data_IF_636738512749
#
_entry.id   IF_636738512749
#
_cell.length_a   1.000
_cell.length_b   1.000
_cell.length_c   1.000
_cell.angle_alpha   90.00
_cell.angle_beta   90.00
_cell.angle_gamma   90.00
#
_symmetry.space_group_name_H-M   'P 1'
#
loop_
_entity.id
_entity.type
_entity.pdbx_description
1 polymer ?
2 non-polymer ?
3 non-polymer ?
4 non-polymer ?
5 non-polymer ?
6 water ?
#
# COMPACT_ATOMS: atom_id res chain seq x y z
N UNK A 1 -21.71 12.84 10.51
CA UNK A 1 -20.88 13.63 9.51
C UNK A 1 -19.84 12.71 8.86
N UNK A 2 -18.77 12.41 9.61
CA UNK A 2 -17.87 11.30 9.26
C UNK A 2 -18.64 9.97 9.50
N UNK A 3 -19.79 10.05 10.18
CA UNK A 3 -20.68 8.91 10.30
C UNK A 3 -21.09 8.42 8.90
N UNK A 4 -20.97 9.30 7.90
CA UNK A 4 -21.18 8.89 6.52
C UNK A 4 -20.24 7.79 6.01
N UNK A 5 -19.10 7.60 6.66
CA UNK A 5 -18.21 6.50 6.33
C UNK A 5 -18.85 5.14 6.66
N UNK A 6 -19.82 5.12 7.58
CA UNK A 6 -20.39 3.85 8.02
C UNK A 6 -20.99 3.03 6.87
N UNK A 7 -21.60 3.69 5.91
CA UNK A 7 -22.25 2.97 4.81
C UNK A 7 -21.19 2.31 3.94
N UNK A 8 -20.03 2.95 3.81
CA UNK A 8 -18.92 2.37 3.06
C UNK A 8 -18.37 1.13 3.77
N UNK A 9 -18.22 1.20 5.10
CA UNK A 9 -17.77 0.06 5.85
C UNK A 9 -18.80 -1.05 5.72
N UNK A 10 -20.09 -0.70 5.83
CA UNK A 10 -21.16 -1.71 5.73
C UNK A 10 -21.28 -2.35 4.36
N UNK A 11 -20.79 -1.70 3.31
CA UNK A 11 -20.87 -2.28 1.96
C UNK A 11 -19.54 -2.85 1.47
N UNK A 12 -18.68 -3.15 2.43
CA UNK A 12 -17.30 -3.50 2.12
C UNK A 12 -17.17 -4.81 1.36
N UNK A 13 -18.11 -5.73 1.57
CA UNK A 13 -18.10 -6.95 0.81
C UNK A 13 -18.19 -6.67 -0.68
N UNK A 14 -19.18 -5.90 -1.08
CA UNK A 14 -19.30 -5.51 -2.47
C UNK A 14 -18.03 -4.75 -2.95
N UNK A 15 -17.52 -3.82 -2.15
CA UNK A 15 -16.32 -3.08 -2.55
C UNK A 15 -15.08 -4.00 -2.69
N UNK A 16 -14.97 -5.04 -1.84
CA UNK A 16 -13.87 -6.00 -1.97
C UNK A 16 -13.85 -6.61 -3.38
N UNK A 17 -15.05 -6.86 -3.89
CA UNK A 17 -15.20 -7.34 -5.23
C UNK A 17 -14.73 -6.37 -6.28
N UNK A 18 -15.06 -5.09 -6.13
CA UNK A 18 -14.66 -4.02 -7.05
C UNK A 18 -13.15 -3.82 -6.99
N UNK A 19 -12.59 -3.96 -5.79
CA UNK A 19 -11.14 -3.83 -5.59
C UNK A 19 -10.46 -4.97 -6.35
N UNK A 20 -11.04 -6.19 -6.26
CA UNK A 20 -10.49 -7.34 -6.99
C UNK A 20 -10.46 -7.12 -8.52
N UNK A 21 -11.57 -6.62 -9.05
CA UNK A 21 -11.73 -6.36 -10.47
C UNK A 21 -10.70 -5.37 -11.03
N UNK A 22 -10.34 -4.36 -10.23
CA UNK A 22 -9.28 -3.42 -10.57
C UNK A 22 -7.93 -4.16 -10.61
N UNK A 23 -7.69 -5.04 -9.63
CA UNK A 23 -6.47 -5.84 -9.60
C UNK A 23 -6.43 -6.67 -10.87
N UNK A 24 -7.53 -7.33 -11.17
CA UNK A 24 -7.54 -8.20 -12.36
C UNK A 24 -7.23 -7.39 -13.63
N UNK A 25 -7.84 -6.21 -13.78
CA UNK A 25 -7.57 -5.34 -14.91
C UNK A 25 -6.09 -4.91 -14.96
N UNK A 26 -5.51 -4.61 -13.81
CA UNK A 26 -4.12 -4.18 -13.78
C UNK A 26 -3.11 -5.35 -13.97
N UNK A 27 -3.55 -6.57 -13.69
CA UNK A 27 -2.61 -7.70 -13.54
C UNK A 27 -1.63 -7.91 -14.69
N UNK A 28 -2.13 -7.96 -15.95
CA UNK A 28 -1.30 -8.27 -17.10
C UNK A 28 -0.23 -7.27 -17.49
N UNK A 29 -0.35 -6.03 -17.01
CA UNK A 29 0.53 -4.95 -17.41
C UNK A 29 1.90 -5.11 -16.76
N UNK A 30 2.93 -4.88 -17.57
CA UNK A 30 4.30 -4.99 -17.14
C UNK A 30 4.85 -3.68 -16.54
N UNK A 31 4.60 -3.48 -15.24
CA UNK A 31 5.21 -2.37 -14.51
C UNK A 31 6.70 -2.63 -14.21
N UNK A 32 7.43 -1.56 -14.01
CA UNK A 32 8.78 -1.60 -13.47
C UNK A 32 8.88 -0.25 -12.71
N UNK A 33 10.09 0.15 -12.30
CA UNK A 33 10.25 1.43 -11.62
C UNK A 33 10.03 2.65 -12.53
N UNK A 34 10.04 2.42 -13.84
CA UNK A 34 9.77 3.42 -14.84
C UNK A 34 9.03 2.71 -15.96
N UNK A 35 8.53 3.45 -16.94
CA UNK A 35 8.01 2.84 -18.16
C UNK A 35 6.55 3.00 -18.50
N UNK A 36 6.20 2.58 -19.72
CA UNK A 36 4.81 2.70 -20.19
C UNK A 36 3.81 1.83 -19.41
N UNK A 37 4.31 0.84 -18.70
CA UNK A 37 3.46 -0.03 -17.90
C UNK A 37 2.97 0.76 -16.72
N UNK A 38 3.86 1.56 -16.17
CA UNK A 38 3.48 2.43 -15.07
C UNK A 38 2.45 3.41 -15.60
N UNK A 39 2.70 3.95 -16.82
CA UNK A 39 1.74 4.90 -17.40
C UNK A 39 0.38 4.28 -17.68
N UNK A 40 0.35 3.03 -18.15
CA UNK A 40 -0.93 2.36 -18.41
C UNK A 40 -1.66 2.14 -17.10
N UNK A 41 -0.89 1.96 -16.03
CA UNK A 41 -1.43 1.73 -14.70
C UNK A 41 -2.06 3.00 -14.12
N UNK A 42 -1.39 4.14 -14.33
CA UNK A 42 -1.93 5.44 -13.96
C UNK A 42 -3.19 5.76 -14.78
N UNK A 43 -3.24 5.33 -16.03
CA UNK A 43 -4.46 5.56 -16.81
C UNK A 43 -5.65 4.85 -16.17
N UNK A 44 -5.42 3.60 -15.77
CA UNK A 44 -6.49 2.79 -15.21
C UNK A 44 -6.93 3.35 -13.88
N UNK A 45 -5.95 3.73 -13.05
CA UNK A 45 -6.27 4.35 -11.77
C UNK A 45 -7.15 5.59 -11.97
N UNK A 46 -6.89 6.37 -13.03
CA UNK A 46 -7.61 7.62 -13.26
C UNK A 46 -8.99 7.38 -13.80
N UNK A 47 -9.35 6.13 -14.06
CA UNK A 47 -10.74 5.77 -14.32
C UNK A 47 -11.52 5.71 -13.00
N UNK A 48 -10.82 5.73 -11.87
CA UNK A 48 -11.47 5.69 -10.57
C UNK A 48 -11.31 6.98 -9.76
N UNK A 49 -10.12 7.55 -9.77
CA UNK A 49 -9.85 8.78 -9.02
C UNK A 49 -9.01 9.76 -9.89
N UNK A 50 -9.09 11.05 -9.57
CA UNK A 50 -8.22 11.93 -10.29
C UNK A 50 -6.80 11.71 -9.78
N UNK A 51 -5.81 11.92 -10.65
CA UNK A 51 -4.43 11.98 -10.20
C UNK A 51 -3.72 13.07 -10.96
N UNK A 52 -2.74 13.67 -10.30
CA UNK A 52 -1.75 14.44 -11.01
C UNK A 52 -0.56 13.48 -11.26
N UNK A 53 -0.19 13.34 -12.53
CA UNK A 53 0.91 12.48 -12.94
C UNK A 53 2.18 13.33 -13.13
N UNK A 54 3.27 12.88 -12.51
CA UNK A 54 4.56 13.58 -12.57
C UNK A 54 5.56 12.76 -13.36
N UNK A 55 6.42 13.43 -14.09
CA UNK A 55 7.48 12.75 -14.84
C UNK A 55 8.81 13.44 -14.52
N UNK A 56 9.69 12.74 -13.80
CA UNK A 56 10.98 13.31 -13.40
C UNK A 56 12.07 12.76 -14.34
N UNK A 57 12.81 13.65 -14.99
CA UNK A 57 13.83 13.28 -15.99
C UNK A 57 14.91 12.35 -15.44
N UNK A 58 15.27 11.35 -16.24
CA UNK A 58 16.41 10.52 -15.89
C UNK A 58 17.60 11.41 -15.64
N UNK A 59 18.38 11.08 -14.62
CA UNK A 59 19.57 11.86 -14.27
C UNK A 59 19.31 12.91 -13.19
N UNK A 60 18.05 13.15 -12.84
CA UNK A 60 17.70 14.11 -11.80
C UNK A 60 18.18 13.55 -10.46
N UNK A 61 18.87 14.42 -9.71
CA UNK A 61 19.39 14.07 -8.41
C UNK A 61 18.27 14.24 -7.39
N UNK A 62 17.92 13.14 -6.74
CA UNK A 62 16.88 13.15 -5.71
C UNK A 62 17.53 12.69 -4.41
N UNK A 63 17.88 13.69 -3.59
CA UNK A 63 18.79 13.50 -2.47
C UNK A 63 20.02 12.73 -2.99
N UNK A 64 20.39 11.62 -2.35
CA UNK A 64 21.59 10.87 -2.71
C UNK A 64 21.39 10.03 -3.94
N UNK A 65 20.15 9.91 -4.39
CA UNK A 65 19.86 9.05 -5.53
C UNK A 65 19.79 9.82 -6.84
N UNK A 66 19.90 9.06 -7.92
CA UNK A 66 19.78 9.58 -9.26
C UNK A 66 18.64 8.90 -9.96
N UNK A 67 17.73 9.68 -10.56
CA UNK A 67 16.61 9.09 -11.28
C UNK A 67 17.16 8.25 -12.46
N UNK A 68 16.87 6.94 -12.45
CA UNK A 68 17.42 6.06 -13.51
C UNK A 68 16.93 6.33 -14.94
N UNK A 69 17.55 5.64 -15.89
CA UNK A 69 17.06 5.59 -17.26
C UNK A 69 15.69 4.92 -17.26
N UNK A 70 14.93 5.22 -18.30
CA UNK A 70 13.62 4.65 -18.44
C UNK A 70 13.74 3.34 -19.19
N UNK A 71 13.00 2.33 -18.72
CA UNK A 71 12.99 0.99 -19.32
C UNK A 71 11.62 0.69 -19.91
N UNK A 72 11.64 0.04 -21.08
CA UNK A 72 10.40 -0.39 -21.75
C UNK A 72 10.61 -1.74 -22.42
N UNK A 73 9.51 -2.47 -22.66
CA UNK A 73 9.65 -3.79 -23.26
C UNK A 73 8.44 -4.08 -24.14
N UNK A 74 8.70 -4.54 -25.37
CA UNK A 74 7.69 -4.95 -26.34
C UNK A 74 7.49 -6.48 -26.32
N UNK A 75 8.57 -7.23 -26.31
CA UNK A 75 8.45 -8.68 -26.38
C UNK A 75 9.72 -9.27 -25.87
N UNK A 76 9.65 -10.54 -25.47
CA UNK A 76 10.81 -11.31 -25.06
C UNK A 76 10.46 -12.77 -25.23
N UNK A 77 11.43 -13.57 -25.67
CA UNK A 77 11.25 -15.03 -25.81
C UNK A 77 12.55 -15.78 -26.04
N UNK A 78 12.54 -17.07 -25.65
CA UNK A 78 13.56 -18.03 -25.98
C UNK A 78 12.84 -19.03 -26.89
N UNK A 79 13.35 -19.20 -28.10
CA UNK A 79 12.71 -20.04 -29.09
C UNK A 79 13.64 -21.19 -29.49
N UNK A 80 13.11 -22.39 -29.65
CA UNK A 80 13.96 -23.54 -30.05
C UNK A 80 13.98 -23.67 -31.59
N UNK A 81 14.82 -24.58 -32.10
CA UNK A 81 15.00 -24.78 -33.56
C UNK A 81 13.73 -25.25 -34.24
N UNK A 82 12.91 -25.99 -33.50
CA UNK A 82 11.61 -26.43 -33.96
C UNK A 82 10.66 -25.23 -34.06
N UNK A 83 11.11 -24.03 -33.66
CA UNK A 83 10.29 -22.81 -33.70
C UNK A 83 9.46 -22.45 -32.46
N UNK A 84 9.44 -23.33 -31.45
CA UNK A 84 8.61 -23.13 -30.24
C UNK A 84 9.20 -22.21 -29.20
N UNK A 85 8.44 -21.17 -28.84
CA UNK A 85 8.82 -20.25 -27.75
C UNK A 85 8.76 -20.98 -26.42
N UNK A 86 9.89 -21.56 -26.02
CA UNK A 86 9.96 -22.33 -24.79
C UNK A 86 9.88 -21.39 -23.56
N UNK A 87 10.20 -20.11 -23.75
CA UNK A 87 9.90 -19.07 -22.74
C UNK A 87 9.23 -17.94 -23.51
N UNK A 88 8.11 -17.42 -22.98
CA UNK A 88 7.31 -16.40 -23.66
C UNK A 88 6.74 -15.32 -22.69
N UNK A 89 7.30 -14.13 -22.82
CA UNK A 89 6.91 -12.96 -22.08
C UNK A 89 5.42 -12.69 -22.13
N UNK A 90 4.83 -12.90 -23.30
CA UNK A 90 3.39 -12.72 -23.48
C UNK A 90 2.56 -13.64 -22.59
N UNK A 91 3.12 -14.78 -22.15
CA UNK A 91 2.41 -15.66 -21.22
C UNK A 91 2.50 -15.19 -19.75
N UNK A 92 3.64 -14.62 -19.38
CA UNK A 92 3.84 -14.12 -18.02
C UNK A 92 4.99 -13.11 -18.04
N UNK A 93 4.77 -11.88 -17.58
CA UNK A 93 5.85 -10.88 -17.66
C UNK A 93 6.94 -11.12 -16.59
N UNK A 94 6.69 -12.09 -15.71
CA UNK A 94 7.69 -12.47 -14.72
C UNK A 94 8.84 -13.27 -15.38
N UNK A 95 8.60 -13.78 -16.60
CA UNK A 95 9.64 -14.46 -17.41
C UNK A 95 10.86 -13.59 -17.77
N UNK A 96 10.75 -12.25 -17.70
CA UNK A 96 11.89 -11.37 -18.00
C UNK A 96 12.31 -10.61 -16.75
N UNK A 97 13.62 -10.56 -16.54
CA UNK A 97 14.22 -9.82 -15.44
C UNK A 97 14.01 -8.31 -15.72
N UNK A 98 13.40 -7.61 -14.77
CA UNK A 98 13.03 -6.23 -14.98
C UNK A 98 14.29 -5.42 -15.22
N UNK A 99 14.23 -4.52 -16.20
CA UNK A 99 15.34 -3.70 -16.64
C UNK A 99 16.33 -4.47 -17.53
N UNK A 100 15.90 -5.60 -18.10
CA UNK A 100 16.77 -6.38 -18.98
C UNK A 100 17.20 -5.56 -20.20
N UNK A 101 18.51 -5.48 -20.41
CA UNK A 101 19.09 -4.86 -21.61
C UNK A 101 18.58 -5.62 -22.86
N UNK A 102 18.42 -4.95 -24.01
CA UNK A 102 17.94 -5.69 -25.17
C UNK A 102 18.95 -6.74 -25.66
N UNK A 103 18.48 -7.90 -26.11
CA UNK A 103 19.36 -8.94 -26.58
C UNK A 103 18.69 -9.67 -27.75
N UNK A 104 19.50 -10.04 -28.73
CA UNK A 104 19.04 -10.80 -29.88
C UNK A 104 20.18 -11.73 -30.30
N UNK A 105 20.07 -13.00 -29.93
CA UNK A 105 21.17 -13.95 -30.07
C UNK A 105 20.71 -15.37 -30.38
N UNK A 106 21.64 -16.16 -30.92
CA UNK A 106 21.46 -17.60 -30.94
C UNK A 106 22.46 -18.14 -29.95
N UNK A 107 22.00 -18.97 -29.03
CA UNK A 107 22.89 -19.59 -28.08
C UNK A 107 22.48 -21.03 -27.83
N UNK A 108 23.47 -21.82 -27.43
CA UNK A 108 23.22 -23.20 -27.07
C UNK A 108 22.70 -23.21 -25.63
N UNK A 109 22.10 -24.33 -25.21
CA UNK A 109 21.53 -24.43 -23.85
C UNK A 109 22.56 -24.04 -22.79
N UNK A 110 23.78 -24.56 -22.94
CA UNK A 110 24.85 -24.30 -21.98
C UNK A 110 25.26 -22.82 -21.88
N UNK A 111 25.12 -22.08 -22.99
CA UNK A 111 25.47 -20.65 -22.98
C UNK A 111 24.29 -19.85 -22.41
N UNK A 112 23.06 -20.33 -22.64
CA UNK A 112 21.85 -19.69 -22.11
C UNK A 112 21.69 -19.88 -20.59
N UNK A 113 21.97 -21.10 -20.12
CA UNK A 113 21.75 -21.52 -18.73
C UNK A 113 22.12 -20.48 -17.66
N UNK A 114 23.28 -19.81 -17.80
CA UNK A 114 23.63 -18.86 -16.75
C UNK A 114 22.66 -17.67 -16.63
N UNK A 115 21.94 -17.33 -17.71
CA UNK A 115 20.94 -16.25 -17.68
C UNK A 115 19.50 -16.73 -17.37
N UNK A 116 19.33 -18.01 -17.08
CA UNK A 116 18.04 -18.60 -16.74
C UNK A 116 17.93 -18.70 -15.22
N UNK A 117 16.73 -18.47 -14.68
CA UNK A 117 16.47 -18.51 -13.22
C UNK A 117 15.22 -19.29 -12.88
N UNK A 118 15.35 -20.24 -11.96
CA UNK A 118 14.27 -21.10 -11.48
C UNK A 118 14.22 -21.11 -9.95
N UNK A 119 13.24 -21.84 -9.40
CA UNK A 119 13.12 -22.02 -7.92
C UNK A 119 13.05 -23.54 -7.71
N UNK A 120 14.22 -24.15 -7.49
CA UNK A 120 14.33 -25.61 -7.36
C UNK A 120 13.41 -26.21 -6.32
N UNK A 121 13.20 -25.47 -5.23
CA UNK A 121 12.33 -25.88 -4.15
C UNK A 121 10.84 -25.80 -4.42
N UNK A 122 10.45 -25.14 -5.51
CA UNK A 122 9.02 -24.98 -5.87
C UNK A 122 9.00 -25.05 -7.36
N UNK A 123 9.04 -26.28 -7.85
CA UNK A 123 9.34 -26.57 -9.24
C UNK A 123 8.36 -26.03 -10.26
N UNK A 124 7.32 -25.40 -9.77
CA UNK A 124 6.23 -24.86 -10.55
C UNK A 124 6.16 -23.30 -10.51
N UNK A 125 7.14 -22.64 -9.90
CA UNK A 125 7.06 -21.18 -9.75
C UNK A 125 8.03 -20.46 -10.65
N UNK A 126 7.60 -19.30 -11.13
CA UNK A 126 8.48 -18.44 -11.91
C UNK A 126 9.04 -17.39 -10.93
N UNK A 127 10.35 -17.31 -10.81
CA UNK A 127 10.84 -16.26 -9.94
C UNK A 127 10.80 -14.87 -10.57
N UNK A 128 10.49 -13.86 -9.76
CA UNK A 128 10.56 -12.44 -10.14
C UNK A 128 11.94 -11.87 -9.82
N UNK A 129 12.62 -11.39 -10.84
CA UNK A 129 13.94 -10.79 -10.67
C UNK A 129 14.00 -9.41 -11.34
N UNK A 130 14.86 -8.56 -10.81
CA UNK A 130 15.07 -7.21 -11.32
C UNK A 130 16.57 -6.92 -11.41
N UNK A 131 16.94 -5.93 -12.21
CA UNK A 131 18.33 -5.51 -12.28
C UNK A 131 18.34 -4.04 -12.62
N UNK A 132 17.87 -3.23 -11.69
CA UNK A 132 17.65 -1.82 -11.98
C UNK A 132 18.93 -1.04 -12.17
N UNK A 133 19.94 -1.36 -11.40
CA UNK A 133 21.08 -0.47 -11.29
C UNK A 133 22.43 -0.99 -11.84
N UNK A 134 22.52 -2.28 -12.17
CA UNK A 134 23.67 -2.80 -12.93
C UNK A 134 23.04 -3.31 -14.24
N UNK A 135 23.66 -3.05 -15.38
CA UNK A 135 23.14 -3.55 -16.66
C UNK A 135 23.23 -5.07 -16.69
N UNK A 136 22.19 -5.71 -17.20
CA UNK A 136 22.08 -7.15 -17.15
C UNK A 136 20.84 -7.64 -17.92
N UNK A 137 20.66 -8.96 -18.03
CA UNK A 137 19.47 -9.53 -18.63
C UNK A 137 19.19 -10.96 -18.15
N UNK A 138 17.93 -11.32 -18.02
CA UNK A 138 17.61 -12.65 -17.57
C UNK A 138 16.23 -13.14 -17.95
N UNK A 139 16.06 -14.45 -17.95
CA UNK A 139 14.77 -15.06 -18.11
C UNK A 139 14.49 -15.93 -16.88
N UNK A 140 13.24 -15.88 -16.41
CA UNK A 140 12.79 -16.76 -15.36
C UNK A 140 11.87 -17.84 -15.94
N UNK A 141 11.91 -19.04 -15.36
CA UNK A 141 11.00 -20.14 -15.77
C UNK A 141 10.83 -21.15 -14.65
N UNK A 142 9.84 -22.04 -14.79
CA UNK A 142 9.67 -23.03 -13.74
C UNK A 142 10.79 -24.04 -13.89
N UNK A 143 11.20 -24.57 -12.74
CA UNK A 143 12.15 -25.66 -12.73
C UNK A 143 11.63 -26.80 -13.59
N UNK A 144 10.34 -27.13 -13.49
CA UNK A 144 9.80 -28.25 -14.24
C UNK A 144 9.98 -28.05 -15.75
N UNK A 145 9.78 -26.82 -16.21
CA UNK A 145 9.92 -26.48 -17.63
C UNK A 145 11.39 -26.44 -18.00
N UNK A 146 12.23 -25.93 -17.10
CA UNK A 146 13.67 -25.98 -17.29
C UNK A 146 14.15 -27.40 -17.49
N UNK A 147 13.71 -28.32 -16.62
CA UNK A 147 14.12 -29.72 -16.68
C UNK A 147 13.75 -30.43 -17.98
N UNK A 148 12.75 -29.91 -18.68
CA UNK A 148 12.33 -30.48 -19.94
C UNK A 148 13.05 -29.80 -21.13
N UNK A 149 13.96 -28.86 -20.87
CA UNK A 149 14.67 -28.17 -21.97
C UNK A 149 15.84 -28.96 -22.54
N UNK A 150 16.01 -28.88 -23.86
CA UNK A 150 17.07 -29.62 -24.57
C UNK A 150 18.36 -28.90 -24.85
N UNK A 151 19.39 -29.71 -25.12
CA UNK A 151 20.59 -29.22 -25.76
C UNK A 151 20.07 -28.78 -27.12
N UNK A 152 20.42 -27.57 -27.54
CA UNK A 152 19.82 -27.03 -28.75
C UNK A 152 20.44 -25.67 -29.08
N UNK A 153 20.06 -25.11 -30.23
CA UNK A 153 20.37 -23.73 -30.57
C UNK A 153 19.06 -22.99 -30.39
N UNK A 154 19.11 -22.00 -29.51
CA UNK A 154 17.94 -21.24 -29.16
C UNK A 154 18.08 -19.82 -29.66
N UNK A 155 17.01 -19.29 -30.24
CA UNK A 155 16.92 -17.86 -30.52
C UNK A 155 16.48 -17.18 -29.22
N UNK A 156 17.26 -16.19 -28.80
CA UNK A 156 17.02 -15.47 -27.56
C UNK A 156 16.76 -14.01 -27.89
N UNK A 157 15.54 -13.57 -27.63
CA UNK A 157 15.10 -12.22 -27.93
C UNK A 157 14.52 -11.54 -26.69
N UNK A 158 15.11 -10.40 -26.32
CA UNK A 158 14.50 -9.47 -25.38
C UNK A 158 14.45 -8.13 -26.14
N UNK A 159 13.26 -7.76 -26.59
CA UNK A 159 13.03 -6.52 -27.33
C UNK A 159 12.66 -5.43 -26.34
N UNK A 160 13.70 -4.82 -25.77
CA UNK A 160 13.53 -3.79 -24.74
C UNK A 160 14.31 -2.54 -25.09
N UNK A 161 14.12 -1.48 -24.30
CA UNK A 161 14.93 -0.27 -24.44
C UNK A 161 15.25 0.28 -23.08
N UNK A 162 16.44 0.88 -22.97
CA UNK A 162 16.93 1.44 -21.72
C UNK A 162 17.61 2.76 -22.12
N UNK A 163 16.87 3.85 -21.95
CA UNK A 163 17.25 5.15 -22.47
C UNK A 163 16.86 6.20 -21.49
N UNK A 164 17.51 7.35 -21.57
CA UNK A 164 17.12 8.52 -20.79
C UNK A 164 15.68 8.74 -21.11
N UNK A 165 14.87 8.97 -20.07
CA UNK A 165 13.43 9.18 -20.23
C UNK A 165 12.93 9.92 -19.00
N UNK A 166 11.90 9.37 -18.38
CA UNK A 166 11.44 9.89 -17.12
C UNK A 166 10.72 8.88 -16.26
N UNK A 167 10.73 9.18 -14.96
CA UNK A 167 10.12 8.35 -13.93
C UNK A 167 8.75 8.91 -13.57
N UNK A 168 7.73 8.05 -13.71
CA UNK A 168 6.34 8.42 -13.45
C UNK A 168 5.96 8.19 -12.00
N UNK A 169 5.32 9.20 -11.40
CA UNK A 169 4.58 8.97 -10.14
C UNK A 169 3.26 9.72 -10.18
N UNK A 170 2.26 9.17 -9.49
CA UNK A 170 0.93 9.77 -9.41
C UNK A 170 0.58 10.24 -8.00
N UNK A 171 -0.28 11.25 -7.92
CA UNK A 171 -0.60 11.84 -6.63
C UNK A 171 -2.01 12.43 -6.63
N UNK A 172 -2.74 12.18 -5.53
CA UNK A 172 -4.08 12.74 -5.36
C UNK A 172 -4.17 13.37 -3.97
N UNK A 173 -4.65 14.59 -3.92
CA UNK A 173 -4.76 15.37 -2.67
C UNK A 173 -6.19 15.80 -2.40
N UNK A 174 -6.70 15.50 -1.21
CA UNK A 174 -7.99 15.94 -0.74
C UNK A 174 -7.72 16.97 0.34
N UNK A 175 -8.21 18.19 0.13
CA UNK A 175 -8.13 19.27 1.13
C UNK A 175 -9.20 19.12 2.22
N UNK A 176 -8.76 19.06 3.47
CA UNK A 176 -9.69 18.99 4.58
C UNK A 176 -9.87 20.37 5.22
N UNK A 177 -10.59 20.41 6.35
CA UNK A 177 -10.73 21.67 7.08
C UNK A 177 -9.37 22.16 7.45
N UNK A 178 -8.47 21.24 7.79
CA UNK A 178 -7.12 21.54 8.21
C UNK A 178 -6.08 21.11 7.21
N UNK A 179 -4.95 21.81 7.21
CA UNK A 179 -3.78 21.46 6.41
C UNK A 179 -3.04 20.25 6.94
N UNK A 180 -3.26 19.88 8.19
CA UNK A 180 -2.60 18.71 8.73
C UNK A 180 -3.04 17.55 7.89
N UNK A 181 -2.08 16.68 7.60
CA UNK A 181 -2.22 15.79 6.52
C UNK A 181 -1.97 14.35 6.93
N UNK A 182 -2.79 13.45 6.41
CA UNK A 182 -2.58 12.02 6.59
C UNK A 182 -2.10 11.54 5.19
N UNK A 183 -0.98 10.80 5.15
CA UNK A 183 -0.34 10.32 3.93
C UNK A 183 -0.54 8.81 3.77
N UNK A 184 -1.05 8.39 2.62
CA UNK A 184 -1.26 6.98 2.35
C UNK A 184 -0.52 6.70 1.06
N UNK A 185 0.48 5.84 1.11
CA UNK A 185 1.32 5.61 -0.05
C UNK A 185 1.27 4.16 -0.47
N UNK A 186 1.53 3.89 -1.73
CA UNK A 186 1.67 2.52 -2.20
C UNK A 186 2.61 2.52 -3.40
N UNK A 187 3.20 1.36 -3.72
CA UNK A 187 4.21 1.31 -4.79
C UNK A 187 3.75 0.60 -6.08
N UNK A 188 4.13 1.20 -7.20
CA UNK A 188 3.59 0.84 -8.51
C UNK A 188 4.53 0.10 -9.46
N UNK A 189 5.67 -0.33 -8.92
CA UNK A 189 6.76 -0.89 -9.71
C UNK A 189 6.70 -2.40 -9.95
N UNK A 190 5.91 -3.13 -9.17
CA UNK A 190 5.81 -4.58 -9.40
C UNK A 190 4.88 -4.93 -10.56
N UNK A 191 5.31 -5.84 -11.42
CA UNK A 191 4.51 -6.25 -12.59
C UNK A 191 3.35 -7.21 -12.24
N UNK A 192 3.24 -8.38 -12.91
CA UNK A 192 2.07 -9.29 -12.70
C UNK A 192 2.16 -10.16 -11.45
N UNK A 193 2.06 -9.50 -10.30
CA UNK A 193 1.94 -10.14 -9.00
C UNK A 193 0.85 -9.37 -8.25
N UNK A 194 0.04 -10.09 -7.48
CA UNK A 194 -1.14 -9.54 -6.86
C UNK A 194 -0.96 -8.97 -5.44
N UNK A 195 -0.60 -9.77 -4.45
CA UNK A 195 -0.46 -9.28 -3.08
C UNK A 195 0.63 -8.20 -3.02
N UNK A 196 1.77 -8.50 -3.65
CA UNK A 196 2.88 -7.55 -3.76
C UNK A 196 3.08 -7.17 -5.25
N UNK A 197 2.49 -6.08 -5.77
CA UNK A 197 1.66 -5.12 -5.00
C UNK A 197 0.50 -4.46 -5.73
N UNK A 198 -0.31 -5.26 -6.44
CA UNK A 198 -1.56 -4.73 -6.99
C UNK A 198 -2.57 -4.54 -5.86
N UNK A 199 -2.43 -5.26 -4.75
CA UNK A 199 -3.44 -5.14 -3.67
C UNK A 199 -3.40 -3.72 -3.04
N UNK A 200 -2.21 -3.20 -2.80
CA UNK A 200 -2.07 -1.86 -2.20
C UNK A 200 -2.56 -0.78 -3.14
N UNK A 201 -2.22 -0.97 -4.41
CA UNK A 201 -2.60 -0.04 -5.46
C UNK A 201 -4.13 0.00 -5.54
N UNK A 202 -4.78 -1.16 -5.63
CA UNK A 202 -6.25 -1.16 -5.75
C UNK A 202 -6.91 -0.70 -4.46
N UNK A 203 -6.34 -1.04 -3.30
CA UNK A 203 -6.95 -0.63 -2.02
C UNK A 203 -6.96 0.89 -1.83
N UNK A 204 -5.79 1.49 -1.96
CA UNK A 204 -5.60 2.93 -1.76
C UNK A 204 -6.50 3.67 -2.78
N UNK A 205 -6.67 3.12 -3.98
CA UNK A 205 -7.54 3.73 -4.97
C UNK A 205 -8.97 3.86 -4.41
N UNK A 206 -9.47 2.76 -3.86
CA UNK A 206 -10.80 2.75 -3.29
C UNK A 206 -10.96 3.53 -1.98
N UNK A 207 -9.91 3.62 -1.19
CA UNK A 207 -9.96 4.47 -0.01
C UNK A 207 -10.10 5.90 -0.50
N UNK A 208 -9.25 6.32 -1.43
CA UNK A 208 -9.32 7.68 -2.03
C UNK A 208 -10.72 7.94 -2.60
N UNK A 209 -11.27 6.94 -3.30
CA UNK A 209 -12.57 7.06 -3.91
C UNK A 209 -13.68 7.31 -2.86
N UNK A 210 -13.61 6.62 -1.72
CA UNK A 210 -14.56 6.84 -0.62
C UNK A 210 -14.36 8.21 0.08
N UNK A 211 -13.12 8.55 0.43
CA UNK A 211 -12.84 9.80 1.15
C UNK A 211 -13.23 11.06 0.37
N UNK A 212 -13.01 11.00 -0.93
CA UNK A 212 -13.44 12.01 -1.89
C UNK A 212 -14.86 12.50 -1.70
N UNK A 213 -15.72 11.62 -1.19
CA UNK A 213 -17.13 11.91 -1.07
C UNK A 213 -17.52 12.43 0.31
N UNK A 214 -16.55 12.60 1.21
CA UNK A 214 -16.78 13.00 2.59
C UNK A 214 -16.14 14.34 2.93
N UNK A 215 -16.69 15.02 3.93
CA UNK A 215 -16.12 16.27 4.41
C UNK A 215 -15.18 15.91 5.56
N UNK A 216 -13.86 15.95 5.33
CA UNK A 216 -12.88 15.52 6.34
C UNK A 216 -12.23 16.67 7.07
N UNK A 217 -11.81 16.41 8.32
CA UNK A 217 -11.09 17.39 9.16
C UNK A 217 -9.68 17.50 8.64
N UNK A 218 -9.07 16.35 8.44
CA UNK A 218 -7.74 16.30 7.91
C UNK A 218 -7.69 16.30 6.38
N UNK A 219 -6.53 16.70 5.87
CA UNK A 219 -6.22 16.63 4.46
C UNK A 219 -5.60 15.26 4.27
N UNK A 220 -5.79 14.70 3.08
CA UNK A 220 -5.31 13.38 2.76
C UNK A 220 -4.55 13.41 1.44
N UNK A 221 -3.37 12.79 1.41
CA UNK A 221 -2.58 12.69 0.20
C UNK A 221 -2.33 11.24 -0.10
N UNK A 222 -2.51 10.88 -1.37
CA UNK A 222 -2.32 9.49 -1.76
C UNK A 222 -1.22 9.45 -2.81
N UNK A 223 -0.12 8.76 -2.51
CA UNK A 223 1.03 8.69 -3.40
C UNK A 223 1.12 7.31 -4.04
N UNK A 224 1.17 7.30 -5.37
CA UNK A 224 1.41 6.08 -6.14
C UNK A 224 2.76 6.25 -6.89
N UNK A 225 3.78 5.53 -6.46
CA UNK A 225 5.14 5.77 -6.94
C UNK A 225 5.92 4.48 -6.87
N UNK A 226 6.95 4.33 -7.73
CA UNK A 226 7.78 3.12 -7.59
C UNK A 226 8.41 3.05 -6.23
N UNK A 227 8.60 1.84 -5.70
CA UNK A 227 9.22 1.72 -4.39
C UNK A 227 10.64 2.30 -4.34
N UNK A 228 10.97 2.84 -3.17
CA UNK A 228 12.26 3.39 -2.88
C UNK A 228 12.56 4.62 -3.72
N UNK A 229 12.89 4.44 -4.99
CA UNK A 229 13.22 5.58 -5.87
C UNK A 229 12.07 6.60 -6.00
N UNK A 230 10.83 6.09 -6.03
CA UNK A 230 9.66 6.96 -6.11
C UNK A 230 9.44 7.79 -4.86
N UNK A 231 9.43 7.16 -3.69
CA UNK A 231 9.28 7.91 -2.43
C UNK A 231 10.41 8.91 -2.20
N UNK A 232 11.63 8.53 -2.54
CA UNK A 232 12.79 9.46 -2.44
C UNK A 232 12.56 10.65 -3.37
N UNK A 233 12.17 10.37 -4.62
CA UNK A 233 11.84 11.43 -5.56
C UNK A 233 10.74 12.36 -5.05
N UNK A 234 9.69 11.78 -4.48
CA UNK A 234 8.60 12.59 -3.99
C UNK A 234 9.05 13.46 -2.83
N UNK A 235 9.76 12.87 -1.87
CA UNK A 235 10.27 13.62 -0.72
C UNK A 235 11.19 14.76 -1.19
N UNK A 236 11.99 14.49 -2.22
CA UNK A 236 12.95 15.50 -2.68
C UNK A 236 12.21 16.66 -3.34
N UNK A 237 10.99 16.43 -3.76
CA UNK A 237 10.22 17.46 -4.43
C UNK A 237 9.17 18.10 -3.53
N UNK A 238 9.11 17.70 -2.26
CA UNK A 238 8.05 18.16 -1.37
C UNK A 238 8.51 18.45 0.07
N UNK A 239 9.75 18.89 0.25
CA UNK A 239 10.26 19.15 1.60
C UNK A 239 9.38 20.17 2.33
N UNK A 240 8.90 21.17 1.60
CA UNK A 240 7.98 22.19 2.10
C UNK A 240 6.69 21.64 2.73
N UNK A 241 6.24 20.47 2.27
CA UNK A 241 4.99 19.83 2.72
C UNK A 241 5.13 18.91 3.93
N UNK A 242 6.34 18.50 4.26
CA UNK A 242 6.56 17.53 5.33
C UNK A 242 6.10 17.99 6.69
N UNK A 243 6.25 19.27 6.98
CA UNK A 243 5.80 19.78 8.28
C UNK A 243 4.30 19.53 8.58
N UNK A 244 3.46 19.35 7.58
CA UNK A 244 2.04 19.09 7.80
C UNK A 244 1.68 17.62 7.90
N UNK A 245 2.56 16.69 7.53
CA UNK A 245 2.18 15.27 7.56
C UNK A 245 2.20 14.74 9.00
N UNK A 246 1.01 14.55 9.55
CA UNK A 246 0.84 14.22 10.96
C UNK A 246 1.10 12.74 11.13
N UNK A 247 0.69 11.94 10.16
CA UNK A 247 0.80 10.51 10.22
C UNK A 247 0.66 9.89 8.81
N UNK A 248 1.02 8.62 8.68
CA UNK A 248 0.93 7.98 7.39
C UNK A 248 0.96 6.47 7.46
N UNK A 249 0.51 5.83 6.39
CA UNK A 249 0.52 4.39 6.28
C UNK A 249 0.97 3.97 4.88
N UNK A 250 1.85 2.98 4.77
CA UNK A 250 2.22 2.40 3.48
C UNK A 250 1.36 1.11 3.32
N UNK A 251 0.60 1.05 2.23
CA UNK A 251 -0.28 -0.07 1.99
C UNK A 251 0.36 -1.02 0.98
N UNK A 252 0.53 -2.27 1.41
CA UNK A 252 1.01 -3.31 0.53
C UNK A 252 0.52 -4.63 1.10
N UNK A 253 0.50 -5.66 0.26
CA UNK A 253 0.16 -7.02 0.70
C UNK A 253 -1.13 -7.09 1.50
N UNK A 254 -2.17 -6.44 1.00
CA UNK A 254 -3.39 -6.28 1.74
C UNK A 254 -4.53 -7.17 1.23
N UNK A 255 -4.21 -8.18 0.41
CA UNK A 255 -5.24 -8.91 -0.32
C UNK A 255 -5.45 -10.40 -0.09
N UNK A 256 -4.53 -11.06 0.60
CA UNK A 256 -4.65 -12.50 0.84
C UNK A 256 -5.57 -12.91 1.97
N UNK A 257 -5.74 -14.24 2.14
CA UNK A 257 -6.67 -14.78 3.14
C UNK A 257 -6.16 -14.74 4.57
N UNK A 258 -4.91 -14.34 4.79
CA UNK A 258 -4.34 -14.34 6.14
C UNK A 258 -4.77 -13.24 7.08
N UNK A 259 -4.22 -13.26 8.29
CA UNK A 259 -4.56 -12.27 9.31
C UNK A 259 -3.89 -10.91 8.98
N UNK A 260 -4.39 -9.83 9.59
CA UNK A 260 -3.79 -8.49 9.46
C UNK A 260 -2.50 -8.38 10.26
N UNK A 261 -1.56 -7.62 9.72
CA UNK A 261 -0.30 -7.33 10.32
C UNK A 261 -0.04 -5.83 10.30
N UNK A 262 0.30 -5.26 11.45
CA UNK A 262 0.68 -3.85 11.52
C UNK A 262 2.13 -3.66 11.90
N UNK A 263 2.88 -2.98 11.04
CA UNK A 263 4.24 -2.56 11.35
C UNK A 263 4.17 -1.14 11.89
N UNK A 264 4.70 -0.96 13.08
CA UNK A 264 4.70 0.34 13.69
C UNK A 264 5.67 1.33 13.07
N UNK A 265 5.37 2.59 13.32
CA UNK A 265 6.30 3.67 13.04
C UNK A 265 7.56 3.48 13.86
N UNK A 266 8.63 4.18 13.48
CA UNK A 266 9.90 4.09 14.19
C UNK A 266 9.72 4.50 15.66
N UNK A 267 8.73 5.35 15.96
CA UNK A 267 8.51 5.81 17.33
C UNK A 267 7.74 4.80 18.17
N UNK A 268 7.09 3.85 17.54
CA UNK A 268 6.35 2.81 18.29
C UNK A 268 5.06 3.19 18.97
N UNK A 269 4.97 4.39 19.51
CA UNK A 269 3.74 4.80 20.18
C UNK A 269 3.15 6.12 19.66
N UNK A 270 3.42 6.45 18.39
CA UNK A 270 2.87 7.67 17.76
C UNK A 270 1.35 7.52 17.68
N UNK A 271 0.65 8.61 17.40
CA UNK A 271 -0.79 8.55 17.35
C UNK A 271 -1.32 7.47 16.39
N UNK A 272 -0.72 7.39 15.20
CA UNK A 272 -1.15 6.38 14.21
C UNK A 272 -0.96 4.95 14.75
N UNK A 273 0.12 4.68 15.48
CA UNK A 273 0.36 3.33 16.08
C UNK A 273 -0.74 3.01 17.07
N UNK A 274 -1.03 3.99 17.93
CA UNK A 274 -2.03 3.83 18.98
C UNK A 274 -3.38 3.64 18.33
N UNK A 275 -3.65 4.38 17.26
CA UNK A 275 -4.97 4.28 16.59
C UNK A 275 -5.09 2.91 15.92
N UNK A 276 -4.12 2.55 15.09
CA UNK A 276 -4.23 1.26 14.41
C UNK A 276 -4.31 0.07 15.40
N UNK A 277 -3.53 0.10 16.49
CA UNK A 277 -3.56 -1.07 17.41
C UNK A 277 -4.89 -1.13 18.15
N UNK A 278 -5.50 0.03 18.41
CA UNK A 278 -6.80 0.08 19.08
C UNK A 278 -7.93 -0.41 18.18
N UNK A 279 -7.84 -0.13 16.87
CA UNK A 279 -8.81 -0.67 15.92
C UNK A 279 -8.66 -2.21 15.85
N UNK A 280 -7.43 -2.70 15.72
CA UNK A 280 -7.20 -4.17 15.65
C UNK A 280 -7.67 -4.90 16.89
N UNK A 281 -7.37 -4.30 18.04
CA UNK A 281 -7.69 -4.89 19.34
C UNK A 281 -9.19 -5.27 19.46
N UNK A 282 -10.04 -4.43 18.88
CA UNK A 282 -11.47 -4.61 19.04
C UNK A 282 -12.16 -5.07 17.80
N UNK A 283 -11.40 -5.41 16.77
CA UNK A 283 -11.99 -5.73 15.49
C UNK A 283 -12.57 -7.14 15.38
N UNK A 284 -12.27 -8.01 16.31
CA UNK A 284 -12.86 -9.32 16.29
C UNK A 284 -12.16 -10.40 15.48
N UNK A 285 -11.01 -10.08 14.89
CA UNK A 285 -10.15 -11.09 14.24
C UNK A 285 -8.79 -11.08 14.88
N UNK A 286 -8.00 -12.09 14.53
CA UNK A 286 -6.63 -12.18 14.97
C UNK A 286 -5.82 -11.22 14.17
N UNK A 287 -4.73 -10.75 14.76
CA UNK A 287 -3.79 -9.86 14.10
C UNK A 287 -2.43 -9.95 14.77
N UNK A 288 -1.45 -9.32 14.17
CA UNK A 288 -0.15 -9.32 14.76
C UNK A 288 0.42 -7.94 14.55
N UNK A 289 1.10 -7.43 15.58
CA UNK A 289 1.76 -6.13 15.52
C UNK A 289 3.27 -6.36 15.61
N UNK A 290 4.04 -5.68 14.77
CA UNK A 290 5.51 -5.78 14.78
C UNK A 290 6.09 -4.42 15.04
N UNK A 291 7.25 -4.35 15.65
CA UNK A 291 7.96 -3.07 15.80
C UNK A 291 8.62 -2.69 14.48
N UNK A 292 8.97 -1.43 14.39
CA UNK A 292 9.65 -0.92 13.24
C UNK A 292 10.99 -1.59 13.03
N UNK A 293 11.35 -1.74 11.76
CA UNK A 293 12.69 -2.11 11.35
C UNK A 293 12.90 -1.34 10.06
N UNK A 294 14.11 -0.78 9.83
CA UNK A 294 14.45 0.04 8.67
C UNK A 294 14.73 -0.76 7.35
N UNK A 295 13.86 -1.72 7.06
CA UNK A 295 13.81 -2.33 5.75
C UNK A 295 12.36 -2.77 5.51
N UNK A 296 12.09 -3.32 4.33
CA UNK A 296 10.73 -3.62 3.91
C UNK A 296 10.31 -2.64 2.83
N UNK A 297 9.29 -1.83 3.07
CA UNK A 297 8.83 -0.89 2.05
C UNK A 297 9.14 0.56 2.42
N UNK A 298 8.43 1.53 1.83
CA UNK A 298 8.85 2.96 1.85
C UNK A 298 8.85 3.65 3.21
N UNK A 299 8.35 2.97 4.24
CA UNK A 299 8.45 3.49 5.61
C UNK A 299 9.90 3.73 6.00
N UNK A 300 10.84 2.99 5.38
CA UNK A 300 12.28 3.34 5.50
C UNK A 300 12.67 4.72 5.02
N UNK A 301 12.09 5.17 3.92
CA UNK A 301 12.41 6.51 3.46
C UNK A 301 11.71 7.52 4.38
N UNK A 302 10.45 7.29 4.70
CA UNK A 302 9.72 8.27 5.55
C UNK A 302 10.25 8.34 6.95
N UNK A 303 10.90 7.27 7.40
CA UNK A 303 11.43 7.16 8.74
C UNK A 303 12.92 7.41 8.84
N UNK A 304 13.58 7.79 7.74
CA UNK A 304 14.99 8.25 7.75
C UNK A 304 15.06 9.35 8.77
N UNK A 305 16.26 9.58 9.32
CA UNK A 305 16.36 10.55 10.41
C UNK A 305 16.14 11.99 9.98
N UNK A 306 16.40 12.24 8.71
CA UNK A 306 16.25 13.55 8.14
C UNK A 306 14.83 13.85 7.66
N UNK A 307 13.95 12.86 7.69
CA UNK A 307 12.55 13.01 7.24
C UNK A 307 11.68 12.86 8.48
N UNK A 308 11.73 11.66 9.08
CA UNK A 308 11.33 11.45 10.46
C UNK A 308 9.85 11.67 10.72
N UNK A 309 9.05 11.17 9.78
CA UNK A 309 7.59 11.21 9.89
C UNK A 309 7.08 9.94 10.56
N UNK A 310 5.81 9.95 11.01
CA UNK A 310 5.22 8.79 11.64
C UNK A 310 4.45 8.00 10.61
N UNK A 311 5.12 7.05 10.00
CA UNK A 311 4.50 6.22 8.98
C UNK A 311 4.63 4.73 9.37
N UNK A 312 3.50 4.06 9.49
CA UNK A 312 3.49 2.61 9.65
C UNK A 312 3.01 1.92 8.39
N UNK A 313 2.65 0.63 8.51
CA UNK A 313 2.27 -0.18 7.37
C UNK A 313 1.27 -1.21 7.84
N UNK A 314 0.07 -1.14 7.28
CA UNK A 314 -1.02 -2.04 7.64
C UNK A 314 -1.24 -2.98 6.47
N UNK A 315 -0.98 -4.26 6.73
CA UNK A 315 -0.89 -5.29 5.72
C UNK A 315 -1.75 -6.45 6.11
N UNK A 316 -1.81 -7.45 5.24
CA UNK A 316 -2.31 -8.77 5.63
C UNK A 316 -1.04 -9.61 5.78
N UNK A 317 -0.84 -10.64 4.94
CA UNK A 317 0.38 -11.44 5.03
C UNK A 317 1.48 -10.57 4.47
N UNK A 318 2.33 -10.15 5.38
CA UNK A 318 3.45 -9.32 5.05
C UNK A 318 4.41 -9.94 4.01
N UNK A 319 5.05 -9.08 3.20
CA UNK A 319 6.09 -9.49 2.23
C UNK A 319 7.09 -10.45 2.92
N UNK A 320 7.44 -11.52 2.21
CA UNK A 320 8.16 -12.64 2.80
C UNK A 320 7.26 -13.85 2.82
N UNK A 321 5.95 -13.65 2.64
CA UNK A 321 4.99 -14.75 2.54
C UNK A 321 5.37 -15.79 1.48
N UNK A 322 4.90 -17.02 1.69
CA UNK A 322 5.22 -18.10 0.78
C UNK A 322 4.64 -17.83 -0.60
N UNK A 323 5.53 -17.76 -1.58
CA UNK A 323 5.13 -17.47 -2.94
C UNK A 323 5.38 -16.03 -3.34
N UNK A 324 5.78 -15.20 -2.40
CA UNK A 324 6.04 -13.81 -2.74
C UNK A 324 7.23 -13.75 -3.71
N UNK A 325 7.23 -12.74 -4.56
CA UNK A 325 8.20 -12.58 -5.64
C UNK A 325 8.24 -13.78 -6.58
N UNK A 326 7.10 -14.45 -6.73
CA UNK A 326 6.96 -15.50 -7.70
C UNK A 326 5.56 -15.46 -8.32
N UNK A 327 5.38 -16.26 -9.38
CA UNK A 327 4.13 -16.37 -10.10
C UNK A 327 2.99 -16.97 -9.26
N UNK A 328 3.31 -17.48 -8.08
CA UNK A 328 2.32 -18.01 -7.15
C UNK A 328 1.45 -16.86 -6.59
N UNK A 329 2.04 -15.66 -6.50
CA UNK A 329 1.30 -14.48 -6.10
C UNK A 329 0.45 -13.98 -7.27
N UNK A 330 -0.58 -14.77 -7.58
CA UNK A 330 -1.46 -14.56 -8.70
C UNK A 330 -2.88 -14.21 -8.30
N UNK A 331 -3.79 -14.13 -9.26
CA UNK A 331 -5.16 -13.71 -8.99
C UNK A 331 -5.90 -14.56 -7.96
N UNK A 332 -5.72 -15.87 -8.07
CA UNK A 332 -6.35 -16.81 -7.13
C UNK A 332 -5.80 -16.69 -5.72
N UNK A 333 -4.69 -15.98 -5.56
CA UNK A 333 -4.13 -15.72 -4.23
C UNK A 333 -4.83 -14.55 -3.54
N UNK A 334 -5.41 -13.66 -4.33
CA UNK A 334 -6.29 -12.61 -3.83
C UNK A 334 -7.59 -13.27 -3.27
N UNK A 335 -8.06 -12.76 -2.15
CA UNK A 335 -9.26 -13.22 -1.48
C UNK A 335 -10.20 -12.01 -1.29
N UNK A 336 -11.44 -12.09 -1.75
CA UNK A 336 -12.34 -10.92 -1.72
C UNK A 336 -12.64 -10.41 -0.33
N UNK A 337 -12.78 -11.35 0.60
CA UNK A 337 -13.06 -11.04 2.00
C UNK A 337 -11.87 -10.42 2.67
N UNK A 338 -10.68 -10.80 2.19
CA UNK A 338 -9.44 -10.22 2.66
C UNK A 338 -9.33 -8.77 2.23
N UNK A 339 -9.55 -8.56 0.95
CA UNK A 339 -9.57 -7.20 0.40
C UNK A 339 -10.67 -6.37 1.08
N UNK A 340 -11.85 -6.94 1.18
CA UNK A 340 -12.96 -6.28 1.90
C UNK A 340 -12.55 -5.91 3.32
N UNK A 341 -11.91 -6.85 4.01
CA UNK A 341 -11.55 -6.60 5.40
C UNK A 341 -10.44 -5.58 5.55
N UNK A 342 -9.43 -5.64 4.70
CA UNK A 342 -8.40 -4.62 4.72
C UNK A 342 -8.98 -3.21 4.46
N UNK A 343 -9.91 -3.11 3.54
CA UNK A 343 -10.52 -1.82 3.21
C UNK A 343 -11.34 -1.27 4.38
N UNK A 344 -12.17 -2.14 4.94
CA UNK A 344 -12.95 -1.83 6.14
C UNK A 344 -12.02 -1.35 7.28
N UNK A 345 -10.89 -2.01 7.45
CA UNK A 345 -9.99 -1.67 8.56
C UNK A 345 -9.35 -0.29 8.35
N UNK A 346 -8.91 -0.04 7.13
CA UNK A 346 -8.37 1.25 6.77
C UNK A 346 -9.41 2.32 7.00
N UNK A 347 -10.65 2.09 6.58
CA UNK A 347 -11.71 3.09 6.81
C UNK A 347 -11.94 3.33 8.32
N UNK A 348 -11.86 2.27 9.12
CA UNK A 348 -12.07 2.39 10.58
C UNK A 348 -10.92 3.17 11.21
N UNK A 349 -9.72 2.92 10.70
CA UNK A 349 -8.58 3.69 11.10
C UNK A 349 -8.85 5.18 10.83
N UNK A 350 -9.33 5.49 9.62
CA UNK A 350 -9.55 6.87 9.17
C UNK A 350 -10.66 7.49 9.99
N UNK A 351 -11.74 6.75 10.20
CA UNK A 351 -12.81 7.19 11.12
C UNK A 351 -12.21 7.53 12.49
N UNK A 352 -11.28 6.73 13.01
CA UNK A 352 -10.69 7.00 14.34
C UNK A 352 -9.82 8.27 14.31
N UNK A 353 -9.01 8.40 13.28
CA UNK A 353 -8.16 9.56 13.10
C UNK A 353 -9.00 10.81 13.14
N UNK A 354 -10.10 10.79 12.39
CA UNK A 354 -10.95 11.96 12.24
C UNK A 354 -11.72 12.35 13.50
N UNK A 355 -12.22 11.34 14.23
CA UNK A 355 -13.03 11.57 15.43
C UNK A 355 -12.30 11.52 16.78
N UNK A 356 -10.97 11.52 16.76
CA UNK A 356 -10.17 11.50 17.99
C UNK A 356 -10.08 12.89 18.61
N UNK A 357 -11.19 13.39 19.14
CA UNK A 357 -11.20 14.73 19.71
C UNK A 357 -10.73 14.80 21.18
N UNK A 358 -10.51 16.02 21.67
CA UNK A 358 -10.24 16.24 23.09
C UNK A 358 -11.30 17.19 23.62
N UNK A 359 -11.87 16.86 24.77
CA UNK A 359 -12.95 17.62 25.35
C UNK A 359 -12.66 18.03 26.79
N UNK A 360 -13.42 19.01 27.25
CA UNK A 360 -13.37 19.46 28.63
C UNK A 360 -14.76 19.23 29.22
N UNK A 361 -14.80 18.51 30.33
CA UNK A 361 -16.02 18.32 31.11
C UNK A 361 -16.44 19.68 31.67
N UNK A 362 -17.63 20.17 31.30
CA UNK A 362 -18.13 21.46 31.80
C UNK A 362 -18.75 21.40 33.18
N UNK A 363 -18.85 20.20 33.75
CA UNK A 363 -19.31 19.98 35.13
C UNK A 363 -18.29 19.07 35.84
N UNK A 364 -17.06 19.55 36.00
CA UNK A 364 -16.04 18.66 36.56
C UNK A 364 -16.16 18.37 38.06
N UNK A 365 -16.84 19.25 38.80
CA UNK A 365 -17.02 19.06 40.23
C UNK A 365 -18.13 18.06 40.55
N UNK A 366 -17.71 16.82 40.80
CA UNK A 366 -18.58 15.69 40.97
C UNK A 366 -19.34 15.39 39.69
N UNK A 367 -19.98 14.24 39.68
CA UNK A 367 -20.69 13.87 38.48
C UNK A 367 -21.94 14.72 38.36
N UNK A 368 -22.41 14.92 37.14
CA UNK A 368 -23.65 15.67 36.96
C UNK A 368 -24.80 14.78 37.38
N UNK A 369 -25.91 15.40 37.74
CA UNK A 369 -27.09 14.63 38.09
C UNK A 369 -27.73 14.21 36.76
N UNK A 370 -27.19 13.15 36.13
CA UNK A 370 -27.66 12.74 34.79
C UNK A 370 -29.17 12.53 34.97
N UNK A 371 -29.98 13.24 34.18
CA UNK A 371 -31.44 13.25 34.36
C UNK A 371 -32.03 14.64 34.22
N UNK A 372 -31.21 15.66 34.50
CA UNK A 372 -31.56 17.06 34.23
C UNK A 372 -31.60 17.37 32.73
N UNK A 373 -31.07 16.46 31.89
CA UNK A 373 -30.90 16.73 30.46
C UNK A 373 -31.41 15.66 29.42
N UNK A 374 -31.85 14.47 29.87
CA UNK A 374 -32.37 13.42 28.94
C UNK A 374 -31.45 13.02 27.79
N UNK A 388 -25.48 3.89 27.15
CA UNK A 388 -24.25 3.28 27.67
C UNK A 388 -23.55 4.14 28.73
N UNK A 389 -23.98 3.95 29.97
CA UNK A 389 -23.55 4.82 31.06
C UNK A 389 -22.09 4.67 31.49
N UNK A 390 -21.52 3.49 31.33
CA UNK A 390 -20.13 3.25 31.70
C UNK A 390 -19.19 4.06 30.82
N UNK A 391 -19.36 3.99 29.52
CA UNK A 391 -18.57 4.83 28.62
C UNK A 391 -18.72 6.33 29.02
N UNK A 392 -19.93 6.75 29.33
CA UNK A 392 -20.13 8.18 29.61
C UNK A 392 -19.35 8.61 30.82
N UNK A 393 -19.39 7.80 31.88
CA UNK A 393 -18.68 8.10 33.13
C UNK A 393 -17.17 8.21 32.93
N UNK A 394 -16.61 7.38 32.06
CA UNK A 394 -15.19 7.51 31.67
C UNK A 394 -14.89 8.82 30.98
N UNK A 395 -15.73 9.20 30.00
CA UNK A 395 -15.55 10.43 29.26
C UNK A 395 -15.62 11.64 30.20
N UNK A 396 -16.58 11.64 31.10
CA UNK A 396 -16.70 12.75 32.05
C UNK A 396 -15.51 12.79 32.98
N UNK A 397 -15.08 11.61 33.39
CA UNK A 397 -14.08 11.52 34.41
C UNK A 397 -12.71 11.91 33.90
N UNK A 398 -12.40 11.52 32.68
CA UNK A 398 -11.09 11.80 32.12
C UNK A 398 -11.00 13.04 31.22
N UNK A 399 -12.11 13.73 30.94
CA UNK A 399 -12.03 14.92 30.09
C UNK A 399 -11.60 16.16 30.88
N UNK A 400 -10.32 16.20 31.23
CA UNK A 400 -9.76 17.38 31.93
C UNK A 400 -9.11 18.38 30.99
N UNK A 401 -9.21 18.11 29.69
CA UNK A 401 -8.58 18.91 28.68
C UNK A 401 -7.31 18.28 28.14
N UNK A 402 -6.79 17.29 28.83
CA UNK A 402 -5.55 16.65 28.43
C UNK A 402 -5.75 15.29 27.77
N UNK A 403 -6.89 14.64 27.99
CA UNK A 403 -7.12 13.32 27.43
C UNK A 403 -7.99 13.29 26.18
N UNK A 404 -7.49 12.62 25.14
CA UNK A 404 -8.19 12.41 23.87
C UNK A 404 -9.14 11.25 24.07
N UNK A 405 -10.08 11.10 23.15
CA UNK A 405 -10.99 9.96 23.20
C UNK A 405 -10.23 8.61 23.09
N UNK A 406 -9.13 8.62 22.34
CA UNK A 406 -8.28 7.43 22.17
C UNK A 406 -7.65 7.10 23.52
N UNK A 407 -7.27 8.15 24.24
CA UNK A 407 -6.71 7.97 25.58
C UNK A 407 -7.71 7.30 26.51
N UNK A 408 -8.96 7.73 26.41
CA UNK A 408 -10.01 7.24 27.27
C UNK A 408 -10.33 5.79 26.84
N UNK A 409 -10.38 5.55 25.53
CA UNK A 409 -10.65 4.22 25.03
C UNK A 409 -9.59 3.27 25.54
N UNK A 410 -8.33 3.69 25.47
CA UNK A 410 -7.22 2.86 25.98
C UNK A 410 -7.33 2.61 27.48
N UNK A 411 -7.41 3.66 28.30
CA UNK A 411 -7.50 3.50 29.78
C UNK A 411 -8.73 2.67 30.20
N UNK A 412 -9.88 2.92 29.57
CA UNK A 412 -11.10 2.18 29.86
C UNK A 412 -11.08 0.73 29.35
N UNK A 413 -10.20 0.43 28.41
CA UNK A 413 -10.25 -0.87 27.77
C UNK A 413 -11.44 -1.02 26.86
N UNK A 414 -12.12 0.09 26.57
CA UNK A 414 -13.31 -0.02 25.74
C UNK A 414 -12.97 0.31 24.31
N UNK A 415 -13.82 -0.19 23.43
CA UNK A 415 -13.75 0.08 22.02
C UNK A 415 -13.95 1.59 21.71
N UNK A 416 -13.25 2.06 20.69
CA UNK A 416 -13.22 3.46 20.39
C UNK A 416 -14.60 4.05 20.08
N UNK A 417 -15.37 3.43 19.20
CA UNK A 417 -16.69 3.97 18.90
C UNK A 417 -17.60 4.12 20.11
N UNK A 418 -17.46 3.23 21.09
CA UNK A 418 -18.27 3.32 22.32
C UNK A 418 -18.00 4.62 23.08
N UNK A 419 -16.72 4.94 23.15
CA UNK A 419 -16.28 6.17 23.76
C UNK A 419 -16.77 7.36 22.95
N UNK A 420 -16.67 7.27 21.62
CA UNK A 420 -17.04 8.36 20.72
C UNK A 420 -18.50 8.73 20.83
N UNK A 421 -19.35 7.70 20.77
CA UNK A 421 -20.77 7.90 20.85
C UNK A 421 -21.17 8.38 22.26
N UNK A 422 -20.44 7.93 23.28
CA UNK A 422 -20.72 8.42 24.63
C UNK A 422 -20.42 9.92 24.69
N UNK A 423 -19.28 10.32 24.13
CA UNK A 423 -18.85 11.71 24.04
C UNK A 423 -19.83 12.55 23.20
N UNK A 424 -20.38 11.96 22.16
CA UNK A 424 -21.37 12.67 21.33
C UNK A 424 -22.54 13.08 22.18
N UNK A 425 -23.11 12.10 22.87
CA UNK A 425 -24.30 12.31 23.69
C UNK A 425 -24.06 13.39 24.77
N UNK A 426 -22.89 13.36 25.38
CA UNK A 426 -22.60 14.33 26.41
C UNK A 426 -22.45 15.72 25.82
N UNK A 427 -21.87 15.79 24.61
CA UNK A 427 -21.66 17.07 23.91
C UNK A 427 -23.00 17.74 23.58
N UNK A 428 -23.96 16.92 23.18
CA UNK A 428 -25.33 17.34 22.87
C UNK A 428 -26.00 17.97 24.03
N UNK A 429 -25.88 17.40 25.23
CA UNK A 429 -26.51 18.02 26.41
C UNK A 429 -25.61 19.09 27.02
N UNK A 430 -24.55 19.47 26.30
CA UNK A 430 -23.68 20.57 26.69
C UNK A 430 -22.84 20.33 27.96
N UNK A 431 -22.55 19.07 28.25
CA UNK A 431 -21.67 18.74 29.37
C UNK A 431 -20.17 18.72 28.93
N UNK A 432 -19.91 18.92 27.64
CA UNK A 432 -18.54 18.90 27.12
C UNK A 432 -18.25 20.08 26.17
N UNK A 433 -17.05 20.60 26.25
CA UNK A 433 -16.57 21.64 25.37
C UNK A 433 -15.45 20.99 24.56
N UNK A 434 -15.39 21.29 23.26
CA UNK A 434 -14.29 20.81 22.43
C UNK A 434 -13.11 21.74 22.74
N UNK A 435 -11.94 21.18 22.99
CA UNK A 435 -10.78 22.00 23.29
C UNK A 435 -9.59 21.45 22.55
X LIG B 1 8.14 -6.98 -3.73
X LIG C 1 -16.18 -2.02 24.63
X LIG D 1 -4.68 16.32 -6.89
X LIG E 1 8.83 -4.16 -0.72
X LIG E 1 8.35 -4.45 -1.95
X LIG E 1 8.40 -5.78 -2.10
X LIG E 1 8.88 -6.33 -0.97
X LIG E 1 9.15 -5.30 -0.08
X LIG F 1 -19.84 0.84 10.55
X LIG F 1 -20.24 0.19 11.87
X LIG F 1 -21.01 -0.96 11.53
X LIG F 1 -19.02 -0.27 12.69
X LIG F 1 -21.09 1.16 12.66
X LIG F 1 -22.02 0.48 13.65
X LIG F 1 -23.21 1.24 13.81
X LIG F 1 -21.28 0.32 14.97
X LIG G 1 -10.68 -14.54 -8.57
X LIG G 1 -11.01 -14.31 -7.09
X LIG G 1 -9.83 -14.55 -6.31
X LIG G 1 -11.36 -12.84 -6.89
X LIG G 1 -12.15 -15.22 -6.61
X LIG G 1 -13.43 -14.50 -6.18
X LIG G 1 -14.10 -15.11 -5.04
X LIG G 1 -14.42 -14.42 -7.34
X LIG H 1 -15.47 10.36 -7.99
X LIG H 1 -14.42 10.65 -6.90
X LIG H 1 -15.08 10.76 -5.64
X LIG H 1 -13.37 9.55 -6.81
X LIG H 1 -13.64 11.92 -7.17
X LIG H 1 -14.50 13.17 -7.25
X LIG H 1 -13.68 14.32 -7.54
X LIG H 1 -15.16 13.36 -5.91
X LIG I 1 -10.90 -18.03 -13.53
X LIG I 1 -9.60 -18.64 -13.04
X LIG I 1 -9.91 -19.50 -11.95
X LIG I 1 -8.92 -19.48 -14.12
X LIG I 1 -8.69 -17.53 -12.55
X LIG I 1 -9.47 -16.22 -12.48
X LIG I 1 -8.78 -15.32 -11.63
X LIG I 1 -10.90 -16.40 -11.97
#
# INVERSE_FOLDING_TARGET
GMEEINKYIQNSSETGGEIYNLIEELFPICRSITGNGVRKTMDIIRKHIPLEIHEVKSGTKVFDWTVPKEWNIKDAYVRNSKGEKVIDFKENNLHVMSYSVPVHKTMTLDELKPYLHTIPGNKDRIPYLTSYYKENWGFSLTQNKFDELCDDDYEVVIDSSLEDGSLTYGEYYIRGELEEEILLTTYTCHPSMCNDNLSGVALITFIAKALSKLKTKYSYRFLFAPETIGSITWLSRNEDKLKNIKMGLVATCVGDAGIKNYKRTKFGDAEIDKIVEKVLMHCGSEYYVADFFPWGSDERQFSSPGINLSVGSLMRSCYGFDGYHTSADNLCYMNKDGLADSYKTYLEVIYTIENNRTYLNLNPKCEPQLGKRGIYRXIGGGSDYPFDEFAMFWVLNMSDGKNSLLDIAYKSGMEFRRIKYAADALYRVELLKLV
ZN ZN
CL CL
CL CL
IMD N1 C2 N3 C4 C5
MRD C1 C2 O2 CM C3 C4 O4 C5
MRD C1 C2 O2 CM C3 C4 O4 C5
MRD C1 C2 O2 CM C3 C4 O4 C5
MRD C1 C2 O2 CM C3 C4 O4 C5
#
